data_IF_408413354988
#
_entry.id   IF_408413354988
#
_cell.length_a   1.000
_cell.length_b   1.000
_cell.length_c   1.000
_cell.angle_alpha   90.00
_cell.angle_beta   90.00
_cell.angle_gamma   90.00
#
_symmetry.space_group_name_H-M   'P 1'
#
loop_
_entity.id
_entity.type
_entity.pdbx_description
1 polymer ?
#
# COMPACT_ATOMS: atom_id res chain seq x y z
N UNK A 1 -45.44 19.77 -68.62
CA UNK A 1 -44.09 19.07 -68.44
C UNK A 1 -43.55 19.74 -67.56
N UNK A 2 -43.50 19.05 -66.81
CA UNK A 2 -43.66 19.01 -65.12
C UNK A 2 -42.09 18.04 -64.78
N UNK A 3 -40.72 18.46 -64.51
CA UNK A 3 -39.72 17.77 -64.05
C UNK A 3 -39.49 17.98 -62.44
N UNK A 4 -39.69 16.75 -62.20
CA UNK A 4 -39.69 16.34 -60.29
C UNK A 4 -38.19 16.11 -60.07
N UNK A 5 -37.73 17.49 -59.61
CA UNK A 5 -36.06 17.22 -58.82
C UNK A 5 -36.42 16.68 -57.05
N UNK A 6 -35.54 15.17 -57.23
CA UNK A 6 -35.41 14.53 -56.03
C UNK A 6 -34.13 15.07 -55.47
N UNK A 7 -34.29 15.49 -54.59
CA UNK A 7 -33.11 16.01 -53.73
C UNK A 7 -33.05 14.82 -52.51
N UNK A 8 -31.76 13.83 -52.61
CA UNK A 8 -30.81 13.20 -51.82
C UNK A 8 -30.51 13.66 -51.15
N UNK A 9 -30.81 13.41 -49.74
CA UNK A 9 -30.47 13.74 -48.18
C UNK A 9 -29.71 12.23 -47.82
N UNK A 10 -28.07 13.19 -47.75
CA UNK A 10 -27.18 12.14 -47.30
C UNK A 10 -26.89 12.66 -45.42
N UNK A 11 -27.24 11.66 -44.59
CA UNK A 11 -27.13 11.44 -43.75
C UNK A 11 -25.44 11.23 -43.19
N UNK A 12 -24.70 11.44 -42.96
CA UNK A 12 -22.97 11.79 -42.29
C UNK A 12 -23.31 11.10 -41.14
N UNK A 13 -23.07 9.27 -40.42
CA UNK A 13 -22.96 9.41 -39.07
C UNK A 13 -21.40 9.36 -38.94
N UNK A 14 -21.59 10.50 -37.76
CA UNK A 14 -20.49 10.37 -36.90
C UNK A 14 -19.84 9.37 -35.90
N UNK A 15 -19.28 8.35 -36.41
CA UNK A 15 -18.73 7.14 -35.33
C UNK A 15 -18.00 8.34 -34.64
N UNK A 16 -18.32 8.10 -33.22
CA UNK A 16 -17.15 8.37 -32.49
C UNK A 16 -16.31 7.00 -31.54
N UNK A 17 -14.88 7.20 -31.60
CA UNK A 17 -14.23 6.22 -31.51
C UNK A 17 -14.06 6.70 -30.00
N UNK A 18 -14.57 5.65 -29.62
CA UNK A 18 -13.70 6.31 -27.93
C UNK A 18 -12.61 5.49 -27.71
N UNK A 19 -11.29 6.21 -27.80
CA UNK A 19 -10.28 6.13 -27.37
C UNK A 19 -10.21 5.12 -25.74
N UNK A 20 -10.19 4.17 -25.67
CA UNK A 20 -9.87 3.69 -24.04
C UNK A 20 -7.93 3.98 -23.95
N UNK A 21 -8.16 4.82 -23.14
CA UNK A 21 -6.80 5.27 -23.04
C UNK A 21 -6.30 4.35 -21.66
N UNK A 22 -5.55 3.83 -22.15
CA UNK A 22 -4.79 2.63 -21.24
C UNK A 22 -3.63 3.25 -20.63
N UNK A 23 -4.00 3.47 -19.17
CA UNK A 23 -3.19 4.32 -18.00
C UNK A 23 -2.23 2.94 -18.24
N UNK A 24 -0.98 3.34 -18.82
CA UNK A 24 -0.09 2.86 -18.42
C UNK A 24 0.92 3.00 -17.33
N UNK A 25 0.72 1.99 -16.13
CA UNK A 25 1.20 2.23 -14.68
C UNK A 25 3.04 2.35 -15.26
N UNK A 26 3.31 3.81 -15.20
CA UNK A 26 5.10 3.95 -15.56
C UNK A 26 5.63 3.58 -14.17
N UNK A 27 6.56 2.26 -15.00
CA UNK A 27 7.52 1.97 -13.52
C UNK A 27 8.25 2.87 -13.03
N UNK A 28 8.43 3.50 -11.71
CA UNK A 28 9.09 4.42 -11.27
C UNK A 28 10.43 4.34 -11.00
N UNK A 29 11.03 5.53 -11.95
CA UNK A 29 12.57 5.33 -12.04
C UNK A 29 13.00 4.94 -10.28
N UNK A 30 14.24 4.76 -9.95
CA UNK A 30 14.97 4.62 -9.37
C UNK A 30 14.53 4.91 -7.80
N UNK A 31 14.02 4.52 -7.08
CA UNK A 31 13.37 4.90 -6.08
C UNK A 31 14.51 4.89 -4.97
N UNK A 32 14.56 6.40 -4.67
CA UNK A 32 16.27 7.05 -4.12
C UNK A 32 15.28 6.17 -2.60
N UNK A 33 15.90 5.68 -2.15
CA UNK A 33 16.08 5.11 -0.50
C UNK A 33 16.72 5.28 0.90
N UNK A 34 16.34 6.30 1.44
CA UNK A 34 17.36 7.15 2.69
C UNK A 34 18.26 5.87 3.38
N UNK A 35 19.42 5.87 3.11
CA UNK A 35 20.34 5.57 3.93
C UNK A 35 20.18 4.60 5.50
N UNK A 36 19.31 5.60 5.92
CA UNK A 36 18.84 5.41 7.60
C UNK A 36 17.70 4.21 7.73
N UNK A 37 17.36 3.96 6.68
CA UNK A 37 16.22 2.84 6.55
C UNK A 37 16.93 1.46 5.54
N UNK A 38 18.17 1.53 5.25
CA UNK A 38 18.52 0.57 4.02
C UNK A 38 19.75 -0.26 4.88
N UNK A 39 19.40 -1.60 5.27
CA UNK A 39 19.75 -2.56 6.10
C UNK A 39 21.33 -2.76 4.74
N UNK A 40 22.29 -2.88 6.13
CA UNK A 40 24.05 -3.26 4.92
C UNK A 40 23.58 -4.53 5.01
N UNK A 41 24.57 -4.55 3.39
CA UNK A 41 24.74 -6.20 3.03
C UNK A 41 24.04 -6.93 2.63
N UNK A 42 22.76 -6.58 2.84
CA UNK A 42 21.43 -6.99 2.32
C UNK A 42 20.76 -6.82 1.00
N UNK A 43 20.07 -7.46 0.09
CA UNK A 43 19.68 -7.45 -1.46
C UNK A 43 18.17 -7.45 -1.19
N UNK A 44 17.42 -6.61 -1.93
CA UNK A 44 15.96 -7.27 -2.08
C UNK A 44 15.74 -8.18 -3.21
N UNK A 45 15.33 -9.18 -3.24
CA UNK A 45 14.89 -10.44 -4.00
C UNK A 45 13.36 -10.63 -4.31
N UNK A 46 12.70 -10.10 -3.34
CA UNK A 46 11.34 -10.06 -4.02
C UNK A 46 10.78 -8.68 -3.64
N UNK A 47 9.91 -7.97 -4.44
CA UNK A 47 9.21 -6.69 -4.05
C UNK A 47 7.65 -7.14 -4.41
N UNK A 48 6.87 -6.48 -3.29
CA UNK A 48 5.51 -7.32 -3.14
C UNK A 48 4.39 -5.61 -2.53
N UNK A 49 3.78 -5.19 -3.68
CA UNK A 49 2.61 -4.39 -3.53
C UNK A 49 1.66 -4.59 -2.20
N UNK A 50 1.33 -3.73 -1.57
CA UNK A 50 -0.05 -3.63 -0.54
C UNK A 50 -0.75 -2.50 -0.53
N UNK A 51 -2.11 -3.08 -0.39
CA UNK A 51 -2.93 -2.52 -0.41
C UNK A 51 -4.17 -2.67 0.83
N UNK A 52 -4.44 -1.79 1.76
CA UNK A 52 -5.40 -1.91 2.68
C UNK A 52 -5.49 -0.92 3.65
N UNK A 53 -5.78 -0.75 5.00
CA UNK A 53 -6.24 -0.19 6.14
C UNK A 53 -4.79 -0.08 6.90
N UNK A 54 -4.19 1.26 7.42
CA UNK A 54 -4.28 1.11 9.20
C UNK A 54 -5.44 1.63 9.58
N UNK A 55 -4.85 0.63 11.02
CA UNK A 55 -6.15 0.92 12.10
C UNK A 55 -6.07 1.38 13.43
N UNK A 56 -6.60 2.47 13.64
CA UNK A 56 -6.37 3.37 14.89
C UNK A 56 -7.56 2.87 15.60
N UNK A 57 -7.60 3.01 17.17
CA UNK A 57 -8.37 2.95 18.65
C UNK A 57 -8.45 4.22 19.22
N UNK A 58 -9.38 4.90 18.72
CA UNK A 58 -9.46 6.06 19.64
C UNK A 58 -9.29 6.14 21.12
N UNK A 59 -8.56 6.24 22.20
CA UNK A 59 -8.42 6.10 23.28
C UNK A 59 -7.29 6.98 24.22
N UNK A 60 -7.16 7.23 25.04
CA UNK A 60 -5.76 8.11 25.98
C UNK A 60 -4.74 7.51 25.56
N UNK A 61 -3.60 8.59 24.83
CA UNK A 61 -1.92 8.00 24.85
C UNK A 61 -1.27 7.62 26.15
N UNK A 62 0.17 8.19 25.98
CA UNK A 62 1.00 8.33 27.23
C UNK A 62 0.99 9.11 27.97
N UNK A 63 0.42 10.19 27.49
CA UNK A 63 0.11 11.79 27.89
C UNK A 63 -1.27 12.01 28.56
N UNK A 64 -1.80 10.89 28.19
CA UNK A 64 -3.27 11.41 29.01
C UNK A 64 -4.36 11.88 28.47
N UNK A 65 -3.91 12.51 27.21
CA UNK A 65 -4.46 12.85 25.79
C UNK A 65 -5.03 12.10 25.11
N UNK A 66 -6.77 12.13 24.97
CA UNK A 66 -7.40 11.80 23.66
C UNK A 66 -6.04 11.89 21.88
N UNK A 67 -6.59 10.17 21.52
CA UNK A 67 -5.58 10.50 20.41
C UNK A 67 -6.04 8.94 19.60
N UNK A 68 -5.95 8.85 18.25
CA UNK A 68 -6.00 7.80 17.34
C UNK A 68 -5.08 6.96 17.44
N UNK A 69 -4.58 6.35 18.41
CA UNK A 69 -3.66 5.15 19.01
C UNK A 69 -3.40 4.08 18.38
N UNK A 70 -2.15 4.05 17.50
CA UNK A 70 -2.25 3.08 16.42
C UNK A 70 -2.17 1.52 16.85
N UNK A 71 -3.08 0.94 16.14
CA UNK A 71 -3.85 -0.91 16.41
C UNK A 71 -2.67 -1.83 15.87
N UNK A 72 -3.05 -1.63 14.40
CA UNK A 72 -1.85 -2.24 13.49
C UNK A 72 -2.66 -2.16 12.36
N UNK A 73 -1.50 -2.98 10.70
CA UNK A 73 -1.96 -2.89 9.71
C UNK A 73 -3.00 -3.88 9.45
N UNK A 74 -4.02 -3.81 8.17
CA UNK A 74 -4.79 -4.93 7.91
C UNK A 74 -4.29 -4.75 6.10
N UNK A 75 -3.93 -5.64 5.35
CA UNK A 75 -3.49 -5.43 4.23
C UNK A 75 -3.58 -6.75 3.22
N UNK A 76 -3.89 -6.95 2.16
CA UNK A 76 -3.56 -7.72 0.78
C UNK A 76 -2.23 -7.42 0.52
N UNK A 77 -1.73 -8.43 0.03
CA UNK A 77 0.07 -8.10 -0.89
C UNK A 77 -0.18 -8.81 -2.06
N UNK A 78 0.33 -8.45 -3.15
CA UNK A 78 0.00 -8.61 -4.60
C UNK A 78 1.29 -9.04 -5.22
N UNK A 79 1.90 -9.93 -6.14
CA UNK A 79 2.79 -9.66 -7.45
C UNK A 79 3.07 -8.61 -8.17
N UNK A 80 3.61 -8.37 -8.64
CA UNK A 80 4.12 -7.52 -10.03
C UNK A 80 2.93 -7.86 -10.75
N UNK A 81 2.16 -8.88 -11.07
CA UNK A 81 1.57 -9.03 -11.70
C UNK A 81 -0.06 -8.75 -11.06
N UNK A 82 -0.51 -8.08 -10.11
CA UNK A 82 -1.86 -7.84 -9.40
C UNK A 82 -2.50 -9.24 -8.72
N UNK A 83 -1.61 -10.18 -8.95
CA UNK A 83 -2.46 -11.48 -7.73
C UNK A 83 -2.24 -11.39 -6.52
N UNK A 84 -2.87 -11.20 -5.87
CA UNK A 84 -3.06 -11.70 -4.62
C UNK A 84 -2.01 -12.73 -3.88
N UNK A 85 -0.85 -12.36 -3.25
CA UNK A 85 -0.14 -13.48 -2.55
C UNK A 85 0.12 -13.86 -1.35
N UNK A 86 -0.51 -12.91 -0.38
CA UNK A 86 -0.90 -13.09 0.95
C UNK A 86 -1.33 -11.87 1.49
N UNK A 87 -1.03 -11.46 2.71
CA UNK A 87 -2.10 -10.85 3.21
C UNK A 87 -0.97 -10.26 4.79
N UNK A 88 -1.49 -9.08 5.25
CA UNK A 88 0.17 -8.34 5.89
C UNK A 88 -0.77 -8.01 7.08
N UNK A 89 -0.56 -8.23 8.43
CA UNK A 89 -1.32 -7.62 9.84
C UNK A 89 -0.34 -7.50 11.08
N UNK A 90 -1.51 -7.13 12.22
CA UNK A 90 0.25 -6.72 13.44
C UNK A 90 0.88 -7.45 13.87
N UNK A 91 1.49 -7.13 14.61
CA UNK A 91 2.66 -8.24 14.95
C UNK A 91 4.08 -7.46 14.35
N UNK A 92 4.44 -6.82 13.49
CA UNK A 92 3.79 -7.02 12.26
C UNK A 92 4.18 -8.09 11.50
N UNK A 93 3.17 -9.00 10.72
CA UNK A 93 3.30 -9.75 10.12
C UNK A 93 2.98 -9.91 8.73
N UNK A 94 3.55 -10.97 7.70
CA UNK A 94 3.65 -10.99 6.49
C UNK A 94 3.50 -12.56 6.23
N UNK A 95 2.46 -13.08 5.82
CA UNK A 95 2.16 -14.30 6.00
C UNK A 95 1.22 -14.32 4.29
N UNK A 96 2.15 -15.45 3.44
CA UNK A 96 2.12 -16.04 2.24
C UNK A 96 1.02 -17.36 2.14
N UNK A 97 0.31 -17.02 0.92
CA UNK A 97 -0.56 -17.88 0.46
C UNK A 97 0.15 -19.36 0.43
N UNK A 98 1.69 -19.48 -0.03
CA UNK A 98 2.39 -20.05 -0.04
C UNK A 98 2.77 -21.24 1.41
N UNK A 99 2.47 -20.77 2.68
CA UNK A 99 2.12 -21.05 3.57
C UNK A 99 3.37 -20.38 4.64
N UNK A 100 4.61 -19.54 3.49
CA UNK A 100 5.55 -19.02 4.64
C UNK A 100 4.91 -17.45 5.29
N UNK A 101 5.20 -17.57 6.12
CA UNK A 101 4.92 -16.50 7.56
C UNK A 101 6.13 -15.66 7.74
N UNK A 102 5.99 -14.65 7.97
CA UNK A 102 7.67 -13.23 8.37
C UNK A 102 6.83 -12.87 9.62
N UNK A 103 7.37 -12.36 11.04
CA UNK A 103 7.02 -11.41 11.81
C UNK A 103 8.62 -10.52 12.19
N UNK A 104 8.32 -9.24 11.77
CA UNK A 104 9.36 -8.50 12.06
C UNK A 104 8.97 -7.26 13.06
N UNK A 105 10.15 -6.23 13.37
CA UNK A 105 10.08 -5.50 14.42
C UNK A 105 10.87 -4.48 14.02
N UNK A 106 10.16 -2.98 13.70
CA UNK A 106 10.71 -1.81 13.37
C UNK A 106 12.26 -1.56 13.93
N UNK A 107 13.31 -1.26 12.61
CA UNK A 107 14.54 -1.15 13.85
C UNK A 107 14.71 0.69 13.07
N UNK A 108 14.37 0.79 12.05
CA UNK A 108 14.80 2.20 11.39
C UNK A 108 13.00 2.97 10.86
N UNK A 109 12.92 4.63 10.99
CA UNK A 109 12.40 4.94 10.38
C UNK A 109 12.98 5.69 9.20
N UNK A 110 11.66 6.28 8.39
CA UNK A 110 12.33 8.01 7.89
C UNK A 110 10.79 8.84 7.31
N UNK A 111 10.75 9.79 7.32
CA UNK A 111 9.33 10.13 6.53
C UNK A 111 9.40 10.05 4.96
N UNK A 112 7.67 9.53 5.13
CA UNK A 112 7.59 8.88 3.29
C UNK A 112 7.88 10.95 2.35
N UNK A 113 8.76 10.55 1.50
CA UNK A 113 8.78 11.54 0.16
C UNK A 113 7.50 12.05 0.16
N UNK A 114 7.41 13.76 0.15
CA UNK A 114 5.81 14.67 0.04
C UNK A 114 5.30 14.48 1.34
N UNK A 115 5.26 13.53 2.37
CA UNK A 115 4.05 13.50 3.40
C UNK A 115 3.04 12.96 3.46
N UNK A 116 3.03 12.25 2.03
CA UNK A 116 1.53 12.00 1.40
C UNK A 116 1.46 10.42 2.08
N UNK A 117 1.61 9.42 3.15
CA UNK A 117 2.08 8.72 3.64
C UNK A 117 2.60 8.16 5.15
N UNK A 118 2.30 7.54 5.42
CA UNK A 118 2.95 6.51 6.95
C UNK A 118 4.41 6.62 6.27
N UNK A 119 4.95 6.50 7.64
CA UNK A 119 6.89 6.85 6.99
C UNK A 119 7.05 5.20 6.83
N UNK A 120 8.12 5.23 6.06
CA UNK A 120 9.13 4.32 5.57
C UNK A 120 9.94 3.47 6.96
N UNK A 121 10.02 2.77 6.74
CA UNK A 121 10.59 1.80 7.41
C UNK A 121 11.33 0.73 6.98
N UNK A 122 12.54 0.30 7.95
CA UNK A 122 13.11 -0.63 8.01
C UNK A 122 12.96 -1.81 9.22
N UNK A 123 12.32 -3.29 8.70
CA UNK A 123 12.05 -4.25 10.03
C UNK A 123 13.16 -5.42 9.71
N UNK A 124 13.78 -5.86 10.98
CA UNK A 124 14.15 -7.04 11.22
C UNK A 124 13.60 -8.14 11.41
N UNK A 125 13.64 -9.25 10.50
CA UNK A 125 13.05 -10.22 10.72
C UNK A 125 13.21 -11.16 12.23
N UNK A 126 11.97 -11.33 12.98
CA UNK A 126 11.90 -11.73 14.53
C UNK A 126 12.13 -13.44 14.28
N UNK A 127 10.89 -13.73 13.01
CA UNK A 127 10.73 -15.08 13.32
C UNK A 127 10.07 -15.29 11.93
N UNK A 128 10.47 -16.73 11.12
CA UNK A 128 9.95 -16.85 10.05
C UNK A 128 9.40 -18.56 10.61
N UNK A 129 8.61 -18.89 9.59
CA UNK A 129 7.22 -20.06 10.45
C UNK A 129 6.87 -20.66 8.61
N UNK A 130 6.80 -22.15 8.84
CA UNK A 130 6.66 -22.51 7.17
C UNK A 130 7.44 -22.51 6.05
N UNK A 131 7.03 -22.93 5.00
CA UNK A 131 8.01 -22.35 3.98
C UNK A 131 7.44 -21.72 2.81
N UNK A 132 8.30 -20.42 2.44
CA UNK A 132 7.30 -19.67 1.33
C UNK A 132 8.39 -18.73 0.83
N UNK A 133 7.72 -18.03 -0.04
CA UNK A 133 8.82 -16.82 -0.70
C UNK A 133 8.83 -16.13 0.31
N UNK A 134 8.34 -15.43 1.44
CA UNK A 134 8.63 -14.49 2.71
C UNK A 134 9.82 -14.92 3.41
N UNK A 135 10.13 -16.25 3.56
CA UNK A 135 10.48 -16.79 4.99
C UNK A 135 12.23 -16.89 4.77
N UNK A 136 12.90 -16.47 3.45
CA UNK A 136 14.03 -16.25 3.27
C UNK A 136 14.40 -15.16 3.46
N UNK A 137 13.52 -13.58 4.04
CA UNK A 137 13.70 -12.38 4.32
C UNK A 137 14.80 -12.43 5.79
N UNK A 138 15.66 -11.62 5.73
CA UNK A 138 16.46 -11.04 7.01
C UNK A 138 16.05 -10.06 7.45
N UNK A 139 15.23 -8.80 6.56
CA UNK A 139 14.71 -7.55 6.47
C UNK A 139 13.71 -7.24 5.61
N UNK A 140 13.15 -6.30 6.12
CA UNK A 140 12.12 -6.00 5.14
C UNK A 140 11.43 -4.41 4.88
N UNK A 141 11.78 -3.92 4.02
CA UNK A 141 11.55 -2.51 3.91
C UNK A 141 10.13 -2.16 3.43
N UNK A 142 9.41 -0.99 4.42
CA UNK A 142 8.16 -0.66 3.60
C UNK A 142 8.51 0.76 3.33
N UNK A 143 7.82 0.63 1.68
CA UNK A 143 8.72 2.07 1.27
C UNK A 143 6.92 2.77 0.40
N UNK A 144 7.35 3.61 -0.73
CA UNK A 144 6.32 3.87 -1.21
C UNK A 144 4.96 4.42 -0.83
N UNK A 145 5.00 4.47 0.51
CA UNK A 145 3.61 4.95 1.15
C UNK A 145 2.64 5.99 0.86
N UNK A 146 1.35 5.08 0.73
CA UNK A 146 0.59 6.69 0.41
C UNK A 146 -0.79 6.32 1.20
N UNK A 147 -1.25 7.64 1.70
CA UNK A 147 -2.05 7.13 2.77
C UNK A 147 -1.72 6.79 4.32
N UNK A 148 -2.72 6.45 5.02
CA UNK A 148 -2.52 5.33 5.96
C UNK A 148 -2.51 6.01 7.40
N UNK A 149 -2.27 7.75 7.67
CA UNK A 149 -2.57 8.14 8.78
C UNK A 149 -3.40 8.51 9.65
N UNK A 150 -2.92 8.32 10.65
CA UNK A 150 -3.85 8.63 12.06
C UNK A 150 -4.57 9.98 11.58
N UNK A 151 -5.72 10.35 11.79
CA UNK A 151 -7.02 11.11 11.96
C UNK A 151 -6.36 12.18 12.78
N UNK A 152 -6.55 13.26 12.11
CA UNK A 152 -5.97 14.54 13.32
C UNK A 152 -6.94 15.07 14.80
N UNK A 153 -8.42 14.65 13.98
CA UNK A 153 -9.52 15.10 14.81
C UNK A 153 -10.78 13.50 15.17
N UNK A 154 -11.54 13.73 15.79
CA UNK A 154 -12.71 13.12 16.12
C UNK A 154 -12.37 12.05 17.17
N UNK A 155 -11.39 11.93 17.88
CA UNK A 155 -11.22 11.46 18.57
C UNK A 155 -11.08 11.97 20.28
N UNK A 156 -12.17 11.61 21.46
CA UNK A 156 -12.51 12.27 22.69
C UNK A 156 -13.27 11.86 23.22
N UNK A 157 -13.75 11.22 24.51
CA UNK A 157 -14.47 10.70 25.12
C UNK A 157 -15.36 10.00 24.29
N UNK A 158 -16.53 11.00 23.82
CA UNK A 158 -17.67 10.39 23.07
C UNK A 158 -17.12 9.42 22.22
N UNK A 159 -15.81 9.17 21.64
CA UNK A 159 -15.66 8.30 20.89
C UNK A 159 -14.69 6.89 21.70
N UNK A 160 -14.70 7.20 22.48
CA UNK A 160 -13.63 6.33 23.02
C UNK A 160 -13.85 4.79 22.79
N UNK A 161 -12.87 4.16 22.13
CA UNK A 161 -12.78 2.36 21.62
C UNK A 161 -13.03 2.50 20.53
N UNK A 162 -14.14 3.44 19.93
CA UNK A 162 -13.80 3.42 18.30
C UNK A 162 -12.98 3.04 17.43
N UNK A 163 -12.82 2.64 16.49
CA UNK A 163 -11.86 2.24 15.23
C UNK A 163 -12.09 3.35 14.49
N UNK A 164 -11.15 3.46 13.52
CA UNK A 164 -10.44 4.23 12.56
C UNK A 164 -9.71 3.45 11.54
N UNK A 165 -10.28 3.18 10.28
CA UNK A 165 -9.58 2.49 9.23
C UNK A 165 -9.15 3.53 8.15
N UNK A 166 -7.78 3.82 8.32
CA UNK A 166 -7.35 4.58 6.81
C UNK A 166 -6.41 3.84 6.16
N UNK A 167 -7.38 4.08 4.73
CA UNK A 167 -6.24 3.77 3.72
C UNK A 167 -5.13 4.16 3.42
N UNK A 168 -4.64 3.08 2.91
CA UNK A 168 -3.05 3.28 2.74
C UNK A 168 -2.78 2.00 1.45
N UNK A 169 -1.73 2.60 0.98
CA UNK A 169 -0.33 1.46 0.04
C UNK A 169 0.36 1.58 0.53
N UNK A 170 1.00 0.61 0.09
CA UNK A 170 2.86 0.33 0.03
C UNK A 170 3.47 -0.71 -0.83
N UNK A 171 5.05 -0.47 -1.23
CA UNK A 171 5.34 -1.72 -0.96
C UNK A 171 6.31 -2.08 -0.18
N UNK A 172 6.48 -3.16 -0.21
CA UNK A 172 7.49 -3.76 0.97
C UNK A 172 8.69 -4.68 -0.25
N UNK A 173 9.71 -4.41 0.17
CA UNK A 173 10.95 -4.97 -0.41
C UNK A 173 11.57 -6.25 1.13
N UNK A 174 11.92 -7.23 0.00
CA UNK A 174 11.71 -8.28 1.26
C UNK A 174 13.33 -8.67 0.78
N UNK A 175 14.45 -8.69 1.71
CA UNK A 175 15.89 -8.28 1.61
C UNK A 175 16.19 -10.12 2.02
N UNK A 176 17.52 -10.26 1.64
CA UNK A 176 18.02 -11.32 2.12
C UNK A 176 19.95 -11.12 1.91
#
# INVERSE_FOLDING_TARGET
MLKSLTTALATAALALSAQASSAQTAMPGKVDIPAAITPPGLTSYLTVPAKGVQIYTCGKNAAGAWAWNFKGPEAELFNTEQKKIGKHYAGPTWEGEDGGKVVGAVKANAPSPGGNGIPWLWLEVKSSEGSGQFTQAKAIQRILTVGGTAPSQGCDEANANKESRVPYTATYLFLK
#
